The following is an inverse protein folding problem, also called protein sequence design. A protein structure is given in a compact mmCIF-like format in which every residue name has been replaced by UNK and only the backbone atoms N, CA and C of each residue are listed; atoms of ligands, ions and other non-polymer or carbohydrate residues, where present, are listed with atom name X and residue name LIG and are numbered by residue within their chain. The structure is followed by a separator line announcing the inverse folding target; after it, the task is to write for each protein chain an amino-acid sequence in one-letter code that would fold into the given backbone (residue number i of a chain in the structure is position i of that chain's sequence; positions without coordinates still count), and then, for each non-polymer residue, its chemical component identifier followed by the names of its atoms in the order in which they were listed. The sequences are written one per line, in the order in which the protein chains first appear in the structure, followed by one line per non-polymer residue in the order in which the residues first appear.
data_IF_539829765118
#
_entry.id   IF_539829765118
#
_cell.length_a   1.000
_cell.length_b   1.000
_cell.length_c   1.000
_cell.angle_alpha   90.00
_cell.angle_beta   90.00
_cell.angle_gamma   90.00
#
_symmetry.space_group_name_H-M   'P 1'
#
loop_
_entity.id
_entity.type
_entity.pdbx_description
1 polymer ?
#
# COMPACT_ATOMS: atom_id res chain seq x y z
N UNK A 1 -2.65 -28.15 -16.98
CA UNK A 1 -3.98 -27.65 -17.06
C UNK A 1 -3.78 -26.02 -17.27
N UNK A 2 -3.85 -25.33 -18.01
CA UNK A 2 -3.31 -23.93 -18.07
C UNK A 2 -5.48 -23.46 -18.24
N UNK A 3 -5.18 -22.57 -17.17
CA UNK A 3 -6.65 -21.73 -17.39
C UNK A 3 -6.28 -20.51 -17.72
N UNK A 4 -6.88 -20.68 -18.59
CA UNK A 4 -7.09 -19.11 -19.88
C UNK A 4 -7.70 -18.12 -18.66
N UNK A 5 -7.25 -16.86 -19.08
CA UNK A 5 -7.01 -15.97 -18.78
C UNK A 5 -7.61 -15.14 -19.54
N UNK A 6 -9.52 -15.12 -19.32
CA UNK A 6 -9.86 -14.03 -20.67
C UNK A 6 -9.55 -12.83 -20.60
N UNK A 7 -8.98 -12.48 -21.64
CA UNK A 7 -8.48 -10.88 -21.68
C UNK A 7 -9.56 -9.95 -21.75
N UNK A 8 -9.95 -9.56 -20.63
CA UNK A 8 -10.23 -8.17 -20.32
C UNK A 8 -9.06 -7.71 -19.33
N UNK A 9 -8.37 -6.30 -19.56
CA UNK A 9 -7.45 -5.70 -19.18
C UNK A 9 -8.12 -5.30 -17.55
N UNK A 10 -8.06 -6.23 -16.72
CA UNK A 10 -8.16 -6.15 -15.28
C UNK A 10 -6.77 -5.34 -14.82
N UNK A 11 -7.47 -3.97 -14.02
CA UNK A 11 -6.74 -2.87 -13.63
C UNK A 11 -6.31 -3.27 -12.61
N UNK A 12 -4.96 -3.89 -12.60
CA UNK A 12 -4.52 -3.95 -10.46
C UNK A 12 -3.62 -2.78 -10.21
N UNK A 13 -4.65 -2.48 -8.55
CA UNK A 13 -4.64 -1.24 -8.03
C UNK A 13 -3.58 -1.86 -6.69
N UNK A 14 -1.96 -1.22 -6.71
CA UNK A 14 -1.24 -1.70 -5.75
C UNK A 14 -1.12 0.06 -4.55
N UNK A 15 -0.65 -0.39 -3.71
CA UNK A 15 -0.60 1.11 -2.37
C UNK A 15 0.38 0.68 -1.71
N UNK A 16 1.54 1.50 -1.85
CA UNK A 16 2.38 1.34 -0.29
C UNK A 16 2.01 2.42 0.12
N UNK A 17 2.21 2.05 1.24
CA UNK A 17 2.19 3.04 2.68
C UNK A 17 3.67 2.87 3.77
N UNK A 18 4.21 3.88 3.83
CA UNK A 18 5.50 4.24 4.60
C UNK A 18 4.65 4.51 5.99
N UNK A 19 5.09 3.35 7.23
CA UNK A 19 4.80 3.81 8.63
C UNK A 19 6.31 3.43 9.26
N UNK A 20 6.64 4.81 9.34
CA UNK A 20 7.62 5.96 9.95
C UNK A 20 8.17 5.19 11.23
N UNK A 21 7.05 4.92 12.09
CA UNK A 21 7.30 4.46 13.22
C UNK A 21 6.94 3.54 14.00
N UNK A 22 6.43 2.93 12.54
CA UNK A 22 5.68 1.12 12.88
C UNK A 22 6.98 0.23 13.09
N UNK A 23 7.15 -0.34 14.08
CA UNK A 23 7.98 -1.07 14.34
C UNK A 23 8.11 -2.83 13.88
N UNK A 24 9.30 -2.48 12.82
CA UNK A 24 9.25 -3.53 12.20
C UNK A 24 10.00 -5.14 12.73
N UNK A 25 9.85 -5.32 14.05
CA UNK A 25 10.14 -6.83 14.63
C UNK A 25 9.50 -6.77 15.99
N UNK A 26 9.14 -7.66 16.44
CA UNK A 26 8.68 -7.95 18.37
C UNK A 26 7.26 -7.58 17.95
N UNK A 27 6.71 -7.40 19.40
CA UNK A 27 5.48 -7.34 19.99
C UNK A 27 4.39 -5.93 19.96
N UNK A 28 3.17 -6.06 19.34
CA UNK A 28 2.35 -4.83 19.02
C UNK A 28 1.68 -4.81 20.48
N UNK A 29 1.14 -3.74 20.91
CA UNK A 29 0.67 -3.62 22.05
C UNK A 29 -1.07 -3.29 20.98
N UNK A 30 -1.62 -4.15 21.34
CA UNK A 30 -3.20 -4.39 20.74
C UNK A 30 -4.19 -3.08 21.35
N UNK A 31 -3.93 -3.05 22.41
CA UNK A 31 -4.58 -1.82 23.20
C UNK A 31 -4.04 -0.63 23.08
N UNK A 32 -3.06 -0.67 22.15
CA UNK A 32 -2.22 1.16 21.70
C UNK A 32 -1.52 1.06 20.51
N UNK A 33 -2.46 1.21 19.61
CA UNK A 33 -2.59 1.01 18.36
C UNK A 33 -2.29 2.58 17.54
N UNK A 34 -2.43 3.55 18.32
CA UNK A 34 -1.89 4.89 17.88
C UNK A 34 -0.99 5.90 19.11
N UNK A 35 -0.66 5.08 19.79
CA UNK A 35 0.45 5.61 21.08
C UNK A 35 1.65 5.04 20.65
N UNK A 36 1.95 4.20 21.38
CA UNK A 36 2.91 3.25 21.99
C UNK A 36 3.95 2.05 20.98
N UNK A 37 2.60 2.01 20.36
CA UNK A 37 2.59 1.08 18.20
C UNK A 37 2.94 1.84 17.17
N UNK A 38 3.62 2.62 17.60
CA UNK A 38 4.24 3.60 16.25
C UNK A 38 2.96 3.84 15.14
N UNK A 39 1.73 4.42 15.36
CA UNK A 39 0.76 4.89 14.52
C UNK A 39 0.34 3.80 13.34
N UNK A 40 0.23 2.53 14.21
CA UNK A 40 0.10 1.34 13.12
C UNK A 40 -1.92 1.70 13.04
N UNK A 41 -2.50 1.89 13.64
CA UNK A 41 -4.20 2.29 13.59
C UNK A 41 -3.87 3.17 12.50
N UNK A 42 -3.08 4.01 11.95
CA UNK A 42 -3.26 4.83 10.21
C UNK A 42 -2.86 3.57 9.56
N UNK A 43 -1.69 2.61 8.89
CA UNK A 43 -1.91 1.31 8.69
C UNK A 43 -2.78 0.53 8.13
N UNK A 44 -3.31 0.33 9.33
CA UNK A 44 -4.72 -0.63 9.80
C UNK A 44 -5.93 0.09 8.60
N UNK A 45 -6.23 1.05 8.48
CA UNK A 45 -6.86 1.92 8.24
C UNK A 45 -6.78 2.20 7.13
N UNK A 46 -5.28 2.01 6.44
CA UNK A 46 -4.86 2.02 5.09
C UNK A 46 -5.73 0.79 4.28
N UNK A 47 -4.91 -0.54 5.23
CA UNK A 47 -5.48 -2.05 4.43
C UNK A 47 -6.71 -2.21 4.27
N UNK A 48 -7.93 -1.32 5.19
CA UNK A 48 -9.10 -1.51 5.16
C UNK A 48 -9.93 -0.58 3.89
N UNK A 49 -9.16 0.79 3.87
CA UNK A 49 -9.40 1.38 3.07
C UNK A 49 -9.26 0.85 1.23
N UNK A 50 -7.85 0.15 1.16
CA UNK A 50 -7.87 -0.06 0.28
C UNK A 50 -8.41 -1.60 -0.30
N UNK A 51 -8.99 -2.77 0.81
CA UNK A 51 -9.16 -3.97 0.37
C UNK A 51 -10.76 -4.54 0.53
N UNK A 52 -11.15 -3.68 1.44
CA UNK A 52 -12.57 -3.88 1.89
C UNK A 52 -13.70 -3.35 1.30
N UNK A 53 -14.67 -4.06 1.12
CA UNK A 53 -16.09 -3.55 0.59
C UNK A 53 -17.12 -3.87 1.22
N UNK A 54 -18.05 -3.07 0.95
CA UNK A 54 -19.65 -3.64 2.30
C UNK A 54 -20.00 -5.24 2.53
N UNK A 55 -19.48 -5.71 1.06
CA UNK A 55 -19.61 -7.38 1.34
C UNK A 55 -18.17 -7.99 0.26
N UNK A 56 -17.04 -8.11 0.95
CA UNK A 56 -15.98 -8.96 0.44
C UNK A 56 -15.09 -7.83 0.28
N UNK A 57 -13.75 -8.82 -0.21
CA UNK A 57 -12.54 -8.16 -0.70
C UNK A 57 -12.17 -7.62 -2.23
N UNK A 58 -11.84 -6.67 -1.85
CA UNK A 58 -11.70 -6.15 -3.55
C UNK A 58 -10.04 -7.31 -4.23
N UNK A 59 -10.64 -8.16 -5.42
CA UNK A 59 -9.72 -8.80 -5.94
C UNK A 59 -8.49 -8.51 -6.73
N UNK A 60 -8.66 -6.79 -7.19
CA UNK A 60 -7.82 -6.30 -8.12
C UNK A 60 -7.07 -5.49 -7.28
N UNK A 61 -6.87 -5.47 -6.16
CA UNK A 61 -6.10 -4.56 -5.08
C UNK A 61 -5.01 -4.90 -4.19
N UNK A 62 -3.83 -4.76 -4.09
CA UNK A 62 -3.10 -4.91 -3.19
C UNK A 62 -2.37 -3.83 -2.14
N UNK A 63 -2.01 -4.15 -1.19
CA UNK A 63 -1.40 -2.88 -0.39
C UNK A 63 -0.07 -3.80 0.17
N UNK A 64 1.10 -3.10 0.23
CA UNK A 64 2.45 -2.79 1.01
C UNK A 64 2.74 -1.86 1.67
N UNK A 65 2.70 -2.57 3.24
CA UNK A 65 3.26 -1.79 4.47
C UNK A 65 4.53 -1.48 4.16
N UNK A 66 5.32 -0.70 4.85
CA UNK A 66 6.49 -0.54 5.01
C UNK A 66 6.89 -0.07 6.47
N UNK A 67 7.33 -1.10 7.17
CA UNK A 67 7.59 -1.04 8.67
C UNK A 67 9.00 -0.80 8.68
N UNK A 68 9.49 0.74 9.11
CA UNK A 68 10.84 1.45 9.19
C UNK A 68 10.69 1.93 10.58
N UNK A 69 9.80 1.61 11.59
CA UNK A 69 10.31 2.27 12.68
C UNK A 69 11.04 1.68 13.55
N UNK A 70 11.78 1.59 15.08
CA UNK A 70 11.87 1.05 15.83
C UNK A 70 13.46 0.27 15.72
N UNK A 71 14.16 -0.83 16.01
CA UNK A 71 15.69 -0.84 15.81
C UNK A 71 15.83 -1.79 14.78
N UNK A 72 14.90 -2.15 14.84
CA UNK A 72 14.84 -3.56 13.41
C UNK A 72 15.90 -3.17 11.78
N UNK A 73 15.53 -3.80 11.43
CA UNK A 73 15.62 -3.53 9.38
C UNK A 73 14.43 -3.14 9.31
N UNK A 74 14.14 -2.55 8.24
CA UNK A 74 13.19 -2.44 7.60
C UNK A 74 12.46 -3.79 6.38
N UNK A 75 11.30 -3.82 7.62
CA UNK A 75 10.32 -5.19 7.00
C UNK A 75 9.12 -4.61 6.00
N UNK A 76 8.63 -5.18 5.00
CA UNK A 76 7.58 -5.33 4.11
C UNK A 76 6.51 -6.06 4.52
N UNK A 77 4.95 -5.82 4.77
CA UNK A 77 4.24 -6.86 4.94
C UNK A 77 3.16 -6.79 3.72
N UNK A 78 3.15 -7.48 2.63
CA UNK A 78 1.70 -7.62 1.44
C UNK A 78 0.01 -8.04 1.89
N UNK A 79 -0.59 -7.03 1.51
CA UNK A 79 -1.66 -7.96 1.61
C UNK A 79 -2.38 -8.08 0.13
N UNK A 80 -2.63 -8.86 -0.55
CA UNK A 80 -3.34 -9.59 -1.39
C UNK A 80 -4.48 -9.48 -1.87
N UNK A 81 -5.32 -8.86 -2.36
CA UNK A 81 -6.98 -9.10 -2.28
C UNK A 81 -7.37 -10.23 -3.30
N UNK A 82 -6.28 -10.25 -4.45
CA UNK A 82 -6.97 -11.65 -5.19
C UNK A 82 -6.96 -12.70 -4.36
N UNK A 83 -6.17 -13.08 -3.40
CA UNK A 83 -5.75 -14.64 -2.57
C UNK A 83 -6.48 -14.78 -1.14
N UNK A 84 -6.73 -13.15 -0.88
CA UNK A 84 -6.45 -12.68 0.57
C UNK A 84 -8.27 -13.42 1.04
N UNK A 85 -8.00 -14.19 1.93
CA UNK A 85 -9.18 -14.68 2.66
C UNK A 85 -8.99 -14.86 4.71
N UNK A 86 -9.78 -14.69 4.99
CA UNK A 86 -9.59 -15.13 6.60
C UNK A 86 -9.17 -13.75 7.56
N UNK A 87 -9.42 -12.89 7.01
CA UNK A 87 -9.14 -11.54 7.30
C UNK A 87 -10.44 -10.62 7.91
N UNK A 88 -10.77 -10.25 8.86
CA UNK A 88 -11.64 -9.42 9.31
C UNK A 88 -11.26 -7.78 9.24
N UNK A 89 -11.92 -6.75 8.93
CA UNK A 89 -11.89 -5.25 8.65
C UNK A 89 -11.35 -4.73 9.74
N UNK A 90 -11.97 -5.39 10.96
CA UNK A 90 -11.38 -4.56 12.19
C UNK A 90 -10.18 -3.87 12.60
N UNK A 91 -9.08 -3.05 12.86
CA UNK A 91 -8.59 -2.62 13.24
C UNK A 91 -7.62 -3.62 13.89
N UNK A 92 -7.88 -3.84 14.63
CA UNK A 92 -7.26 -4.95 16.12
C UNK A 92 -7.35 -5.94 15.68
N UNK A 93 -8.22 -6.68 14.73
CA UNK A 93 -8.05 -7.88 14.05
C UNK A 93 -6.86 -8.08 13.13
N UNK A 94 -6.86 -7.07 12.37
CA UNK A 94 -5.71 -6.53 11.53
C UNK A 94 -4.27 -6.68 11.97
N UNK A 95 -4.01 -5.77 13.43
CA UNK A 95 -3.22 -5.43 14.06
C UNK A 95 -2.73 -6.65 14.50
N UNK A 96 -3.78 -7.65 14.74
CA UNK A 96 -3.45 -8.73 15.31
C UNK A 96 -2.45 -10.28 14.00
N UNK A 97 -3.08 -10.01 12.94
CA UNK A 97 -2.06 -10.64 11.45
C UNK A 97 -0.76 -9.80 11.59
N UNK A 98 -0.53 -8.83 11.59
CA UNK A 98 0.40 -8.04 11.70
C UNK A 98 1.48 -8.37 12.98
N UNK A 99 1.14 -8.23 13.67
CA UNK A 99 1.24 -8.71 15.18
C UNK A 99 2.48 -10.08 14.63
N UNK A 100 1.62 -11.11 14.06
CA UNK A 100 2.39 -12.45 13.98
C UNK A 100 3.39 -12.55 12.93
N UNK A 101 3.49 -11.44 12.19
CA UNK A 101 4.26 -11.27 11.17
C UNK A 101 5.48 -11.06 11.70
N UNK A 102 5.15 -9.70 12.34
CA UNK A 102 6.74 -9.20 13.44
C UNK A 102 7.32 -10.56 13.70
N UNK A 103 6.39 -11.27 14.58
CA UNK A 103 7.24 -12.84 15.12
C UNK A 103 8.04 -13.45 14.69
N UNK A 104 7.34 -13.39 13.28
CA UNK A 104 8.24 -14.21 12.29
C UNK A 104 10.21 -14.11 11.83
N UNK A 105 11.03 -14.92 11.75
CA UNK A 105 12.37 -14.43 11.11
C UNK A 105 11.66 -13.25 9.89
N UNK A 106 12.78 -12.16 9.83
CA UNK A 106 12.94 -11.48 8.47
C UNK A 106 13.42 -11.92 7.38
N UNK A 107 12.78 -12.40 6.05
CA UNK A 107 13.24 -12.82 4.96
C UNK A 107 14.39 -12.00 4.12
N UNK A 108 14.67 -12.49 3.54
CA UNK A 108 16.24 -12.09 2.38
C UNK A 108 15.26 -10.84 1.73
N UNK A 109 16.21 -9.24 1.39
CA UNK A 109 15.21 -8.27 0.78
C UNK A 109 14.73 -8.86 -0.62
N UNK A 110 13.37 -8.86 -0.86
CA UNK A 110 13.42 -8.98 -1.95
C UNK A 110 12.38 -10.43 -2.07
N UNK A 111 12.62 -11.26 -1.12
CA UNK A 111 12.20 -12.54 -1.01
C UNK A 111 11.06 -12.74 -0.54
N UNK A 112 9.73 -12.53 -1.24
CA UNK A 112 8.33 -12.12 -0.02
C UNK A 112 8.63 -13.98 0.40
N UNK A 113 7.88 -13.96 1.52
CA UNK A 113 7.68 -15.55 2.40
C UNK A 113 6.22 -15.52 2.69
N UNK A 114 4.98 -16.13 2.08
CA UNK A 114 4.39 -15.87 2.28
C UNK A 114 3.54 -16.73 3.88
N UNK A 115 2.63 -16.34 4.95
CA UNK A 115 2.30 -16.74 5.85
C UNK A 115 1.25 -17.48 5.98
N UNK A 116 0.21 -16.67 5.34
CA UNK A 116 -1.14 -17.51 4.69
C UNK A 116 -1.50 -16.94 3.48
N UNK A 117 -2.44 -17.54 3.01
CA UNK A 117 -2.92 -16.82 1.11
C UNK A 117 -3.36 -15.50 1.56
N UNK A 118 -2.43 -14.70 0.65
CA UNK A 118 -2.90 -13.17 0.66
C UNK A 118 -2.00 -12.44 1.60
N UNK A 119 -1.27 -13.16 2.27
CA UNK A 119 -0.68 -12.13 3.28
C UNK A 119 0.60 -13.12 3.55
N UNK A 120 1.76 -11.87 2.81
CA UNK A 120 3.00 -12.27 2.76
C UNK A 120 3.87 -11.04 3.17
N UNK A 121 5.36 -11.11 4.02
CA UNK A 121 5.88 -10.80 4.24
C UNK A 121 7.61 -10.69 3.33
N UNK A 122 8.27 -9.39 3.50
CA UNK A 122 9.83 -9.58 2.88
C UNK A 122 10.58 -8.55 3.64
N UNK A 123 12.08 -8.85 3.77
CA UNK A 123 12.71 -7.38 3.89
C UNK A 123 12.60 -6.62 3.01
N UNK A 124 13.61 -5.26 3.13
CA UNK A 124 13.80 -4.03 2.37
C UNK A 124 12.39 -3.07 2.64
N UNK A 125 12.95 -1.64 2.19
CA UNK A 125 12.18 -0.72 2.53
C UNK A 125 11.48 -0.01 1.13
N UNK A 126 11.49 1.50 0.97
CA UNK A 126 10.74 1.76 -0.12
C UNK A 126 10.98 1.68 -1.57
N UNK A 127 12.35 1.86 -1.64
CA UNK A 127 13.53 1.68 -2.83
C UNK A 127 13.37 0.35 -3.36
N UNK A 128 12.99 -0.19 -2.40
CA UNK A 128 13.26 -1.84 -2.58
C UNK A 128 11.63 -2.31 -3.69
N UNK A 129 10.91 -1.51 -3.04
CA UNK A 129 9.69 -1.64 -3.60
C UNK A 129 9.43 -0.89 -5.22
N UNK A 130 9.26 0.56 -5.16
CA UNK A 130 10.37 0.89 -6.14
C UNK A 130 11.11 0.60 -7.27
N UNK A 131 12.01 -0.38 -6.79
CA UNK A 131 12.53 -1.47 -7.75
C UNK A 131 11.84 -2.66 -8.77
N UNK A 132 11.30 -2.94 -7.25
CA UNK A 132 10.30 -4.49 -7.98
C UNK A 132 9.48 -3.97 -9.22
N UNK A 133 8.36 -2.51 -8.51
CA UNK A 133 7.09 -2.47 -9.71
C UNK A 133 7.97 -1.47 -10.61
N UNK A 134 8.95 -0.66 -10.97
CA UNK A 134 10.10 -0.82 -11.74
C UNK A 134 10.14 -2.04 -13.01
N UNK A 135 10.61 -2.64 -12.47
CA UNK A 135 10.66 -4.00 -13.13
C UNK A 135 9.44 -4.44 -13.48
N UNK A 136 8.59 -4.38 -13.05
CA UNK A 136 7.27 -5.06 -13.38
C UNK A 136 6.48 -3.87 -14.34
N UNK A 137 7.03 -2.91 -14.97
CA UNK A 137 6.14 -1.67 -15.67
C UNK A 137 5.26 -1.24 -14.84
N UNK A 138 5.36 -1.41 -14.11
CA UNK A 138 4.01 -0.42 -12.91
C UNK A 138 3.73 1.18 -13.23
N UNK A 139 2.76 1.64 -13.40
CA UNK A 139 2.55 2.85 -13.38
C UNK A 139 2.52 3.49 -11.93
N UNK A 140 3.76 4.30 -11.29
CA UNK A 140 3.65 5.11 -10.04
C UNK A 140 3.43 5.85 -9.56
N UNK A 141 2.85 6.32 -8.80
CA UNK A 141 2.37 7.42 -8.39
C UNK A 141 2.54 8.10 -7.02
N UNK A 142 2.81 9.06 -6.93
CA UNK A 142 3.73 9.58 -5.80
C UNK A 142 1.97 10.76 -5.49
N UNK A 143 1.39 10.80 -4.27
CA UNK A 143 0.69 11.36 -3.87
C UNK A 143 0.84 12.63 -3.30
N UNK A 144 0.96 13.82 -3.50
CA UNK A 144 1.36 15.05 -3.36
C UNK A 144 0.59 16.23 -3.07
N UNK A 145 0.08 16.80 -2.50
CA UNK A 145 -0.45 18.34 -2.32
C UNK A 145 -0.40 19.03 -3.14
N UNK A 146 0.58 19.38 -3.70
CA UNK A 146 1.38 20.21 -4.44
C UNK A 146 1.18 20.30 -5.92
N UNK A 147 1.06 19.03 -6.41
CA UNK A 147 1.13 18.05 -7.92
C UNK A 147 0.46 18.79 -8.76
N UNK A 148 -0.29 18.20 -9.70
CA UNK A 148 -1.03 18.92 -10.73
C UNK A 148 -2.26 17.92 -10.08
N UNK A 149 -3.91 17.41 -10.38
CA UNK A 149 -4.24 17.02 -10.37
C UNK A 149 -4.27 15.79 -10.53
N UNK A 150 -4.88 14.40 -9.87
CA UNK A 150 -4.86 13.09 -10.71
C UNK A 150 -5.22 12.74 -11.57
N UNK A 151 -6.70 13.40 -11.61
CA UNK A 151 -7.96 13.37 -12.61
C UNK A 151 -7.63 14.66 -13.88
N UNK A 152 -7.89 14.16 -15.15
CA UNK A 152 -8.32 15.58 -15.89
C UNK A 152 -9.41 15.41 -16.74
N UNK A 153 -9.65 16.53 -17.72
CA UNK A 153 -10.93 16.10 -18.79
C UNK A 153 -10.41 15.37 -19.75
N UNK A 154 -9.07 15.27 -20.16
CA UNK A 154 -8.49 14.34 -20.96
C UNK A 154 -8.93 13.14 -21.16
N UNK A 155 -8.83 12.53 -22.02
CA UNK A 155 -8.99 11.20 -22.86
C UNK A 155 -7.63 10.17 -22.53
N UNK A 156 -6.84 10.45 -21.65
CA UNK A 156 -6.17 9.36 -21.23
C UNK A 156 -6.35 7.48 -20.72
N UNK A 157 -6.12 6.89 -21.33
CA UNK A 157 -6.23 5.41 -21.01
C UNK A 157 -5.33 5.20 -19.30
N UNK A 158 -6.48 5.00 -18.93
CA UNK A 158 -5.81 3.98 -16.62
C UNK A 158 -5.21 2.98 -17.51
N UNK A 159 -3.91 2.79 -17.03
CA UNK A 159 -2.75 2.21 -16.89
C UNK A 159 -3.46 0.96 -16.65
N UNK A 160 -3.18 -0.84 -16.82
CA UNK A 160 -3.48 -1.71 -16.42
C UNK A 160 -2.67 -1.94 -15.00
N UNK A 161 -1.39 -1.80 -14.95
CA UNK A 161 -1.10 -1.81 -13.50
C UNK A 161 -0.70 -0.47 -12.48
N UNK A 162 -1.12 0.12 -11.61
CA UNK A 162 -0.87 0.92 -10.85
C UNK A 162 -0.82 1.37 -10.01
N UNK A 163 0.18 1.30 -9.25
CA UNK A 163 0.90 2.00 -7.37
C UNK A 163 0.50 3.55 -7.41
N UNK A 164 0.18 3.33 -6.03
CA UNK A 164 0.20 4.47 -5.67
C UNK A 164 1.40 4.35 -4.36
N UNK A 165 2.05 5.59 -4.07
CA UNK A 165 2.62 5.70 -3.02
C UNK A 165 2.25 6.44 -1.27
N UNK A 166 2.31 6.78 -0.86
CA UNK A 166 1.67 7.24 0.30
C UNK A 166 2.65 6.99 1.93
N UNK A 167 2.29 8.17 2.39
CA UNK A 167 3.14 8.18 3.90
C UNK A 167 1.86 8.17 5.02
N UNK A 168 2.24 7.43 6.08
CA UNK A 168 1.23 7.59 7.55
C UNK A 168 1.19 9.20 7.93
N UNK A 169 1.34 9.39 8.84
CA UNK A 169 1.00 10.61 9.40
C UNK A 169 2.36 11.81 9.92
N UNK A 170 3.32 11.27 9.22
CA UNK A 170 4.91 12.03 9.15
C UNK A 170 4.76 11.94 7.69
N UNK A 171 5.23 13.12 6.73
CA UNK A 171 5.70 13.33 5.67
C UNK A 171 6.99 12.44 5.02
N UNK A 172 6.81 12.10 3.46
CA UNK A 172 8.32 11.22 3.85
C UNK A 172 9.77 12.00 3.67
N UNK A 173 10.50 11.24 3.80
CA UNK A 173 11.87 11.74 4.30
C UNK A 173 12.78 12.11 2.66
N UNK A 174 13.10 12.97 3.20
CA UNK A 174 13.96 13.64 2.05
C UNK A 174 14.62 12.41 1.06
N UNK A 175 15.37 11.62 1.94
CA UNK A 175 15.72 10.05 0.56
C UNK A 175 14.65 9.44 0.14
N UNK A 176 13.82 9.36 0.85
CA UNK A 176 12.22 8.63 0.26
C UNK A 176 11.39 9.40 -0.99
N UNK A 177 11.32 10.53 -0.86
CA UNK A 177 11.58 12.18 -1.51
C UNK A 177 12.36 11.90 -2.78
N UNK A 178 13.31 12.06 -2.74
CA UNK A 178 14.22 11.95 -3.80
C UNK A 178 14.18 10.43 -4.76
N UNK A 179 13.54 9.34 -3.97
CA UNK A 179 13.81 8.38 -4.21
C UNK A 179 12.15 8.34 -5.60
N UNK A 180 11.84 8.78 -4.85
CA UNK A 180 9.96 8.69 -5.46
C UNK A 180 9.94 10.13 -6.68
N UNK A 181 11.32 11.29 -6.16
CA UNK A 181 10.79 12.14 -7.47
C UNK A 181 12.03 11.21 -8.47
N UNK A 182 12.26 10.19 -8.59
CA UNK A 182 13.35 10.26 -9.89
C UNK A 182 12.53 9.17 -10.49
N UNK A 183 11.37 8.23 -9.89
CA UNK A 183 10.87 7.05 -10.35
C UNK A 183 9.48 7.18 -10.68
N UNK A 184 8.57 8.18 -9.52
CA UNK A 184 7.19 7.74 -9.93
C UNK A 184 6.73 9.39 -10.42
N UNK A 185 5.23 9.92 -11.18
CA UNK A 185 4.56 10.55 -11.28
C UNK A 185 3.87 11.25 -10.01
N UNK A 186 4.26 12.36 -9.58
CA UNK A 186 3.37 13.14 -8.30
C UNK A 186 2.06 13.70 -8.77
N UNK A 187 1.04 13.13 -8.05
CA UNK A 187 -0.20 13.79 -8.05
C UNK A 187 -0.91 14.35 -6.88
N UNK A 188 -1.98 15.42 -7.20
CA UNK A 188 -2.90 15.87 -6.34
C UNK A 188 -3.80 14.96 -6.05
N UNK A 189 -4.62 15.32 -4.75
CA UNK A 189 -6.13 14.66 -4.56
C UNK A 189 -6.94 16.06 -4.78
N UNK A 190 -6.14 17.32 -4.06
CA UNK A 190 -7.06 18.52 -4.06
C UNK A 190 -6.04 19.02 -2.85
N UNK A 191 -6.29 20.50 -2.79
CA UNK A 191 -5.16 21.44 -1.62
C UNK A 191 -4.68 20.89 -0.30
N UNK A 192 -5.56 19.91 -0.09
CA UNK A 192 -5.91 19.96 1.58
C UNK A 192 -5.57 18.91 2.12
N UNK A 193 -4.12 18.33 2.96
CA UNK A 193 -3.78 16.98 3.43
C UNK A 193 -4.69 16.06 3.68
N UNK A 194 -5.18 15.31 3.43
CA UNK A 194 -6.09 14.70 3.96
C UNK A 194 -5.13 12.77 4.73
N UNK A 195 -6.21 12.06 5.15
CA UNK A 195 -4.94 10.77 5.92
C UNK A 195 -5.33 10.33 4.85
N UNK A 196 -3.92 9.08 4.62
CA UNK A 196 -3.89 8.00 3.97
C UNK A 196 -5.36 6.91 3.33
N UNK A 197 -5.75 6.70 3.98
CA UNK A 197 -7.07 6.42 4.23
C UNK A 197 -8.09 6.67 3.47
N UNK A 198 -8.30 7.90 3.60
CA UNK A 198 -9.25 8.38 2.56
C UNK A 198 -8.85 9.02 1.45
N UNK A 199 -7.48 9.06 1.55
CA UNK A 199 -6.80 9.07 -0.49
C UNK A 199 -6.73 8.22 -0.98
N UNK A 200 -6.58 7.11 -0.60
CA UNK A 200 -6.87 5.65 -0.83
C UNK A 200 -8.44 5.43 -1.33
N UNK A 201 -9.51 5.90 -0.38
CA UNK A 201 -10.78 5.52 -0.90
C UNK A 201 -11.33 6.22 -1.82
N UNK A 202 -10.53 7.91 -2.16
CA UNK A 202 -10.68 8.39 -3.40
C UNK A 202 -10.07 7.84 -4.83
N UNK A 203 -9.06 7.33 -4.60
CA UNK A 203 -8.84 6.56 -5.87
C UNK A 203 -9.36 5.80 -6.51
N UNK A 204 -10.02 4.90 -5.70
CA UNK A 204 -10.71 3.73 -5.33
C UNK A 204 -12.33 4.42 -6.31
N UNK A 205 -12.52 5.46 -5.78
CA UNK A 205 -14.07 5.53 -6.54
C UNK A 205 -13.72 6.36 -7.14
N UNK A 206 -12.46 6.83 -7.75
CA UNK A 206 -12.46 7.39 -9.27
C UNK A 206 -12.07 6.36 -9.82
N UNK A 207 -10.89 5.28 -9.55
CA UNK A 207 -10.68 4.36 -10.58
C UNK A 207 -11.93 3.11 -10.72
N UNK A 208 -13.03 3.17 -9.78
CA UNK A 208 -14.37 2.43 -10.03
C UNK A 208 -15.06 3.11 -10.68
N UNK A 209 -15.60 4.39 -11.29
CA UNK A 209 -16.05 5.29 -11.92
C UNK A 209 -15.55 5.43 -13.63
N UNK A 210 -14.21 4.85 -13.66
CA UNK A 210 -13.26 4.79 -14.92
C UNK A 210 -13.02 6.74 -15.09
N UNK A 211 -12.45 7.42 -14.04
CA UNK A 211 -11.88 9.46 -14.67
C UNK A 211 -11.11 8.75 -15.23
N UNK A 212 -10.98 9.44 -16.05
CA UNK A 212 -9.22 9.68 -16.86
C UNK A 212 -8.65 9.92 -15.69
N UNK A 213 -7.65 9.64 -16.00
CA UNK A 213 -6.09 10.15 -15.03
C UNK A 213 -5.39 10.86 -16.00
N UNK A 214 -4.56 11.89 -15.54
CA UNK A 214 -3.49 12.32 -15.78
C UNK A 214 -1.99 11.94 -15.68
N UNK A 215 -1.56 11.49 -16.31
CA UNK A 215 -0.10 11.12 -16.39
C UNK A 215 0.42 11.17 -17.02
#
# INVERSE_FOLDING_TARGET
MSTCRCEGDDLTRRFAIVGHRAPSRGKINLNDLAGGSGRIDVLMRAINAALFLSHGIRKDSEITLHLMGGEGRPRRINFDGSVLWGVHPDERALAGQVSKVLQEPLPAVGQWFELHPGLSHSGGDLQTTIDEWKKSEITMIKLDSDAPMLWSDNNESIPSDIGFFLSDDRPFTDSELSSLDESCISRSLGENWIQGHIAIGIVHHQLDNGFPLNL
#
